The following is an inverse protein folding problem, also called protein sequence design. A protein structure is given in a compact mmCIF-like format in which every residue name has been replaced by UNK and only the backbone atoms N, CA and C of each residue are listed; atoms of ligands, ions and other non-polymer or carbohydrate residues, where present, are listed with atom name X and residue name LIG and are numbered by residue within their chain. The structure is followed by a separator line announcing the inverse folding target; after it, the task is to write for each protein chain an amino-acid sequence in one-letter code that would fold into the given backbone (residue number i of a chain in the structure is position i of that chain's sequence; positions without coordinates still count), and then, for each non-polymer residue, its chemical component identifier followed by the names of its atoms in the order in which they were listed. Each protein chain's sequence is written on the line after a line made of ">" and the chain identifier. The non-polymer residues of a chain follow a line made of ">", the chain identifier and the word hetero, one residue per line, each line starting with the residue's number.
data_IF_134994043989
#
_entry.id   IF_134994043989
#
_cell.length_a   1.000
_cell.length_b   1.000
_cell.length_c   1.000
_cell.angle_alpha   90.00
_cell.angle_beta   90.00
_cell.angle_gamma   90.00
#
_symmetry.space_group_name_H-M   'P 1'
#
loop_
_entity.id
_entity.type
_entity.pdbx_description
1 polymer ?
2 polymer ?
3 non-polymer ?
4 water ?
#
# COMPACT_ATOMS: atom_id res chain seq x y z
N UNK A 2 -7.27 -6.97 -17.01
CA UNK A 2 -7.12 -7.52 -15.66
C UNK A 2 -8.41 -7.57 -14.86
N UNK A 3 -9.48 -6.92 -15.34
CA UNK A 3 -10.80 -6.83 -14.69
C UNK A 3 -10.78 -5.95 -13.43
N UNK A 4 -10.01 -6.30 -12.38
CA UNK A 4 -9.96 -5.45 -11.19
C UNK A 4 -9.13 -4.19 -11.54
N UNK A 5 -9.54 -3.03 -11.02
CA UNK A 5 -8.84 -1.77 -11.35
C UNK A 5 -7.37 -1.80 -10.95
N UNK A 6 -6.55 -1.14 -11.75
CA UNK A 6 -5.13 -1.10 -11.47
C UNK A 6 -4.78 0.03 -10.51
N UNK A 7 -3.78 -0.18 -9.68
CA UNK A 7 -3.27 0.87 -8.79
C UNK A 7 -2.12 1.59 -9.53
N UNK A 8 -1.64 2.70 -8.98
CA UNK A 8 -0.56 3.47 -9.63
C UNK A 8 0.70 2.63 -9.83
N UNK A 9 1.09 1.81 -8.83
CA UNK A 9 2.29 0.96 -8.95
C UNK A 9 2.18 -0.12 -10.05
N UNK A 10 0.95 -0.46 -10.47
CA UNK A 10 0.73 -1.43 -11.53
C UNK A 10 0.75 -0.82 -12.95
N UNK A 11 0.89 0.49 -13.06
CA UNK A 11 0.90 1.21 -14.34
C UNK A 11 2.00 0.67 -15.24
N UNK A 12 1.69 0.30 -16.50
CA UNK A 12 2.73 -0.15 -17.42
C UNK A 12 3.33 1.08 -18.08
N UNK A 13 4.64 1.16 -18.12
CA UNK A 13 5.37 2.29 -18.65
C UNK A 13 6.48 1.87 -19.61
N UNK A 14 6.84 2.78 -20.50
CA UNK A 14 7.94 2.60 -21.40
C UNK A 14 8.93 3.68 -21.12
N UNK A 15 9.99 3.38 -20.35
CA UNK A 15 10.98 4.41 -20.05
C UNK A 15 11.67 4.96 -21.29
N UNK A 16 11.87 6.27 -21.28
CA UNK A 16 12.63 7.02 -22.28
C UNK A 16 14.11 6.64 -22.20
N UNK A 17 14.93 6.98 -23.22
CA UNK A 17 16.31 6.47 -23.25
C UNK A 17 17.19 6.68 -22.00
N UNK A 18 17.21 7.88 -21.37
CA UNK A 18 18.06 8.07 -20.18
C UNK A 18 17.65 7.12 -19.05
N UNK A 19 16.36 7.07 -18.74
CA UNK A 19 15.84 6.20 -17.67
C UNK A 19 16.00 4.71 -18.02
N UNK A 20 15.83 4.35 -19.30
CA UNK A 20 16.00 2.96 -19.72
C UNK A 20 17.44 2.51 -19.51
N UNK A 21 18.40 3.38 -19.81
CA UNK A 21 19.82 3.09 -19.62
C UNK A 21 20.13 2.86 -18.13
N UNK A 22 19.55 3.70 -17.26
CA UNK A 22 19.70 3.58 -15.82
C UNK A 22 19.16 2.21 -15.35
N UNK A 23 17.92 1.89 -15.73
CA UNK A 23 17.25 0.64 -15.35
C UNK A 23 18.00 -0.60 -15.79
N UNK A 24 18.51 -0.57 -17.03
CA UNK A 24 19.25 -1.70 -17.57
C UNK A 24 20.65 -1.84 -16.95
N UNK A 25 21.23 -0.74 -16.41
CA UNK A 25 22.54 -0.84 -15.77
C UNK A 25 22.51 -1.69 -14.49
N UNK A 26 21.35 -1.86 -13.85
CA UNK A 26 21.24 -2.70 -12.66
C UNK A 26 20.71 -4.10 -12.99
N UNK A 27 20.87 -4.55 -14.24
CA UNK A 27 20.48 -5.89 -14.64
C UNK A 27 19.08 -6.09 -15.18
N UNK A 28 18.18 -5.09 -15.10
CA UNK A 28 16.84 -5.24 -15.67
C UNK A 28 16.99 -5.31 -17.21
N UNK A 29 16.37 -6.31 -17.85
CA UNK A 29 16.62 -6.52 -19.29
C UNK A 29 15.36 -6.47 -20.14
N UNK A 30 14.51 -5.48 -19.90
CA UNK A 30 13.32 -5.31 -20.72
C UNK A 30 13.07 -3.84 -21.03
N UNK A 31 12.07 -3.56 -21.87
CA UNK A 31 11.76 -2.20 -22.27
C UNK A 31 10.42 -1.71 -21.68
N UNK A 32 9.54 -2.62 -21.24
CA UNK A 32 8.25 -2.28 -20.64
C UNK A 32 8.30 -2.68 -19.17
N UNK A 33 7.93 -1.77 -18.26
CA UNK A 33 7.99 -1.98 -16.83
C UNK A 33 6.70 -1.57 -16.15
N UNK A 34 6.46 -2.05 -14.94
CA UNK A 34 5.38 -1.48 -14.14
C UNK A 34 6.06 -0.34 -13.33
N UNK A 35 5.28 0.61 -12.81
CA UNK A 35 5.83 1.69 -11.98
C UNK A 35 6.55 1.10 -10.74
N UNK A 36 6.04 -0.05 -10.21
CA UNK A 36 6.67 -0.74 -9.08
C UNK A 36 8.07 -1.20 -9.45
N UNK A 37 8.26 -1.73 -10.65
CA UNK A 37 9.58 -2.15 -11.11
C UNK A 37 10.51 -0.97 -11.28
N UNK A 38 10.01 0.12 -11.86
CA UNK A 38 10.83 1.35 -12.01
C UNK A 38 11.34 1.82 -10.63
N UNK A 39 10.44 1.89 -9.64
CA UNK A 39 10.82 2.29 -8.27
C UNK A 39 11.85 1.32 -7.68
N UNK A 40 11.61 0.04 -7.87
CA UNK A 40 12.49 -1.00 -7.37
C UNK A 40 13.93 -0.89 -7.93
N UNK A 41 14.06 -0.85 -9.26
CA UNK A 41 15.37 -0.79 -9.93
C UNK A 41 16.03 0.59 -9.73
N UNK A 42 15.24 1.66 -9.63
CA UNK A 42 15.79 3.00 -9.33
C UNK A 42 16.39 2.97 -7.90
N UNK A 43 15.69 2.33 -6.95
CA UNK A 43 16.18 2.18 -5.58
C UNK A 43 17.45 1.37 -5.53
N UNK A 44 17.53 0.30 -6.34
CA UNK A 44 18.74 -0.53 -6.46
C UNK A 44 19.90 0.25 -7.01
N UNK A 45 19.65 1.06 -8.04
CA UNK A 45 20.68 1.88 -8.68
C UNK A 45 21.31 2.85 -7.68
N UNK A 46 20.48 3.62 -6.93
CA UNK A 46 21.00 4.57 -5.96
C UNK A 46 21.82 3.85 -4.89
N UNK A 47 21.29 2.72 -4.40
CA UNK A 47 21.92 1.95 -3.36
C UNK A 47 23.22 1.32 -3.86
N UNK A 48 23.24 0.67 -5.04
CA UNK A 48 24.46 0.02 -5.52
C UNK A 48 25.57 1.01 -5.81
N UNK A 49 25.22 2.17 -6.34
CA UNK A 49 26.20 3.19 -6.66
C UNK A 49 26.58 4.10 -5.50
N UNK A 50 25.93 3.91 -4.33
CA UNK A 50 26.14 4.67 -3.11
C UNK A 50 26.00 6.17 -3.38
N UNK A 51 24.91 6.58 -4.05
CA UNK A 51 24.71 8.00 -4.34
C UNK A 51 24.15 8.79 -3.16
N UNK A 52 23.60 8.09 -2.15
CA UNK A 52 23.05 8.75 -0.99
C UNK A 52 24.14 9.29 -0.04
N UNK A 53 23.78 10.28 0.76
CA UNK A 53 24.68 10.85 1.75
C UNK A 53 24.76 9.87 2.92
N UNK A 54 25.99 9.49 3.36
CA UNK A 54 26.18 8.57 4.49
C UNK A 54 25.49 9.00 5.78
N UNK A 55 25.51 10.29 6.12
CA UNK A 55 24.90 10.79 7.36
C UNK A 55 23.38 11.03 7.27
N UNK A 56 22.90 11.57 6.14
CA UNK A 56 21.47 11.86 5.92
C UNK A 56 21.09 11.04 4.68
N UNK A 57 20.69 9.79 4.91
CA UNK A 57 20.52 8.84 3.82
C UNK A 57 19.31 9.08 2.92
N UNK A 58 18.51 10.13 3.19
CA UNK A 58 17.45 10.51 2.27
C UNK A 58 17.98 11.44 1.16
N UNK A 59 19.17 12.01 1.31
CA UNK A 59 19.74 12.93 0.33
C UNK A 59 20.51 12.12 -0.70
N UNK A 60 20.21 12.36 -1.97
CA UNK A 60 20.90 11.65 -3.04
C UNK A 60 21.66 12.67 -3.86
N UNK A 61 22.93 12.42 -4.08
CA UNK A 61 23.76 13.33 -4.88
C UNK A 61 23.79 12.80 -6.29
N UNK A 62 23.56 13.66 -7.27
CA UNK A 62 23.51 13.19 -8.65
C UNK A 62 24.17 14.13 -9.65
N UNK A 63 25.01 15.07 -9.18
CA UNK A 63 25.82 15.89 -10.10
C UNK A 63 26.84 14.91 -10.72
N UNK A 64 27.01 14.94 -12.03
CA UNK A 64 27.98 14.04 -12.71
C UNK A 64 27.53 12.56 -12.75
N UNK A 65 26.24 12.31 -12.54
CA UNK A 65 25.69 10.96 -12.68
C UNK A 65 24.55 11.05 -13.66
N UNK A 66 24.25 9.92 -14.33
CA UNK A 66 23.10 9.79 -15.22
C UNK A 66 21.81 10.26 -14.50
N UNK A 67 21.71 9.98 -13.18
CA UNK A 67 20.54 10.39 -12.40
C UNK A 67 20.33 11.91 -12.38
N UNK A 68 21.43 12.65 -12.40
CA UNK A 68 21.42 14.09 -12.50
C UNK A 68 20.85 14.59 -13.82
N UNK A 69 21.06 13.83 -14.90
CA UNK A 69 20.51 14.13 -16.22
C UNK A 69 19.00 13.89 -16.27
N UNK A 70 18.47 13.01 -15.40
CA UNK A 70 17.05 12.69 -15.31
C UNK A 70 16.35 13.73 -14.41
N UNK A 71 16.96 14.03 -13.26
CA UNK A 71 16.40 14.95 -12.27
C UNK A 71 16.52 16.42 -12.63
N UNK A 72 17.64 16.76 -13.26
CA UNK A 72 17.94 18.13 -13.62
C UNK A 72 18.26 19.01 -12.42
N UNK A 73 18.90 18.41 -11.41
CA UNK A 73 19.27 19.04 -10.14
C UNK A 73 20.55 18.38 -9.57
N UNK A 74 21.36 19.06 -8.75
CA UNK A 74 22.58 18.41 -8.21
C UNK A 74 22.32 17.40 -7.07
N UNK A 75 21.21 17.55 -6.39
CA UNK A 75 20.82 16.64 -5.32
C UNK A 75 19.34 16.72 -5.06
N UNK A 76 18.79 15.67 -4.44
CA UNK A 76 17.36 15.67 -4.12
C UNK A 76 17.13 14.86 -2.85
N UNK A 77 15.97 15.06 -2.22
CA UNK A 77 15.61 14.34 -1.01
C UNK A 77 14.50 13.34 -1.34
N UNK A 78 14.66 12.09 -0.91
CA UNK A 78 13.61 11.09 -1.16
C UNK A 78 12.40 11.23 -0.20
N UNK A 79 12.41 12.22 0.71
CA UNK A 79 11.27 12.55 1.56
C UNK A 79 10.19 13.30 0.74
N UNK A 80 10.58 13.97 -0.37
CA UNK A 80 9.66 14.72 -1.23
C UNK A 80 9.12 13.77 -2.31
N UNK A 81 8.25 12.83 -1.91
CA UNK A 81 7.71 11.79 -2.78
C UNK A 81 7.21 12.29 -4.12
N UNK A 82 6.32 13.30 -4.11
CA UNK A 82 5.76 13.90 -5.34
C UNK A 82 6.82 14.31 -6.35
N UNK A 83 7.93 14.90 -5.89
CA UNK A 83 8.97 15.38 -6.79
C UNK A 83 9.72 14.24 -7.48
N UNK A 84 9.87 13.08 -6.80
CA UNK A 84 10.47 11.91 -7.43
C UNK A 84 9.52 11.32 -8.45
N UNK A 85 8.21 11.25 -8.14
CA UNK A 85 7.23 10.76 -9.10
C UNK A 85 7.19 11.68 -10.34
N UNK A 86 7.31 12.99 -10.13
CA UNK A 86 7.32 13.95 -11.26
C UNK A 86 8.47 13.67 -12.20
N UNK A 87 9.66 13.45 -11.63
CA UNK A 87 10.86 13.14 -12.40
C UNK A 87 10.68 11.84 -13.17
N UNK A 88 10.14 10.79 -12.53
CA UNK A 88 9.89 9.52 -13.17
C UNK A 88 8.94 9.61 -14.35
N UNK A 89 7.78 10.29 -14.18
CA UNK A 89 6.82 10.37 -15.26
C UNK A 89 7.32 11.19 -16.45
N UNK A 90 8.13 12.21 -16.20
CA UNK A 90 8.73 13.00 -17.27
C UNK A 90 9.77 12.17 -18.09
N UNK A 91 10.22 11.03 -17.54
CA UNK A 91 11.20 10.17 -18.18
C UNK A 91 10.64 8.84 -18.70
N UNK A 92 9.34 8.81 -18.96
CA UNK A 92 8.67 7.63 -19.49
C UNK A 92 7.40 8.02 -20.23
N UNK A 93 6.86 7.06 -21.00
CA UNK A 93 5.58 7.18 -21.67
C UNK A 93 4.69 6.09 -21.07
N UNK A 94 3.52 6.47 -20.55
CA UNK A 94 2.57 5.54 -19.95
C UNK A 94 1.90 4.72 -21.05
N UNK A 95 1.82 3.39 -20.88
CA UNK A 95 1.11 2.54 -21.83
C UNK A 95 -0.34 2.60 -21.40
N UNK A 96 -1.10 3.54 -21.99
CA UNK A 96 -2.49 3.81 -21.65
C UNK A 96 -3.49 3.41 -22.73
N UNK B 1 3.23 11.92 14.58
CA UNK B 1 4.06 11.10 13.72
C UNK B 1 5.14 10.31 14.53
N UNK B 2 6.08 9.62 13.86
CA UNK B 2 7.08 8.82 14.56
C UNK B 2 8.45 8.79 13.84
N UNK B 3 9.45 8.14 14.46
CA UNK B 3 10.85 7.99 13.98
C UNK B 3 10.96 7.36 12.59
N UNK B 4 10.02 6.50 12.25
CA UNK B 4 9.93 5.77 10.99
C UNK B 4 9.67 6.78 9.87
N UNK B 5 10.30 6.60 8.70
CA UNK B 5 10.04 7.53 7.58
C UNK B 5 8.57 7.61 7.19
N UNK B 6 8.11 8.79 6.79
CA UNK B 6 6.72 8.95 6.36
C UNK B 6 6.55 8.56 4.90
N UNK B 7 5.36 8.04 4.58
CA UNK B 7 5.01 7.71 3.20
C UNK B 7 4.26 8.97 2.61
N UNK B 8 3.98 8.96 1.31
CA UNK B 8 3.29 10.08 0.66
C UNK B 8 1.88 10.28 1.23
N UNK B 9 1.17 9.19 1.58
CA UNK B 9 -0.19 9.32 2.15
C UNK B 9 -0.18 10.03 3.51
N UNK B 10 0.95 10.00 4.23
CA UNK B 10 1.08 10.64 5.52
C UNK B 10 1.47 12.12 5.44
N UNK B 11 1.79 12.63 4.24
CA UNK B 11 2.21 14.02 4.08
C UNK B 11 1.13 15.00 4.56
N UNK B 12 1.51 15.96 5.44
CA UNK B 12 0.61 16.98 5.96
C UNK B 12 0.52 18.14 4.97
N UNK B 13 -0.70 18.53 4.65
CA UNK B 13 -0.95 19.54 3.64
C UNK B 13 -1.97 20.54 4.12
N UNK B 14 -1.88 21.74 3.57
CA UNK B 14 -2.81 22.82 3.86
C UNK B 14 -3.51 23.18 2.54
N UNK B 15 -4.70 22.64 2.33
CA UNK B 15 -5.44 22.97 1.09
C UNK B 15 -5.69 24.47 0.89
N UNK B 16 -5.57 24.92 -0.35
CA UNK B 16 -5.87 26.28 -0.78
C UNK B 16 -7.42 26.50 -0.67
N UNK B 17 -7.92 27.76 -0.76
CA UNK B 17 -9.35 27.99 -0.48
C UNK B 17 -10.37 27.13 -1.24
N UNK B 18 -10.22 26.88 -2.56
CA UNK B 18 -11.20 26.06 -3.30
C UNK B 18 -11.21 24.61 -2.83
N UNK B 19 -10.02 23.99 -2.69
CA UNK B 19 -9.96 22.61 -2.20
C UNK B 19 -10.48 22.51 -0.78
N UNK B 20 -10.18 23.51 0.07
CA UNK B 20 -10.67 23.51 1.45
C UNK B 20 -12.20 23.59 1.51
N UNK B 21 -12.78 24.43 0.65
CA UNK B 21 -14.25 24.57 0.56
C UNK B 21 -14.89 23.23 0.13
N UNK B 22 -14.25 22.50 -0.79
CA UNK B 22 -14.75 21.17 -1.21
C UNK B 22 -14.69 20.20 -0.04
N UNK B 23 -13.54 20.16 0.67
CA UNK B 23 -13.35 19.26 1.81
C UNK B 23 -14.35 19.53 2.94
N UNK B 24 -14.60 20.79 3.26
CA UNK B 24 -15.55 21.15 4.32
C UNK B 24 -17.00 20.88 3.93
N UNK B 25 -17.31 20.87 2.62
CA UNK B 25 -18.65 20.55 2.13
C UNK B 25 -19.09 19.12 2.47
N UNK B 26 -18.12 18.20 2.69
CA UNK B 26 -18.48 16.83 3.09
C UNK B 26 -18.22 16.56 4.58
N UNK B 27 -18.10 17.62 5.39
CA UNK B 27 -17.99 17.45 6.83
C UNK B 27 -16.63 17.51 7.47
N UNK B 28 -15.55 17.71 6.69
CA UNK B 28 -14.21 17.82 7.28
C UNK B 28 -14.13 19.18 7.96
N UNK B 29 -13.64 19.25 9.21
CA UNK B 29 -13.63 20.49 9.97
C UNK B 29 -12.23 20.99 10.38
N UNK B 30 -11.23 20.85 9.50
CA UNK B 30 -9.89 21.35 9.82
C UNK B 30 -9.22 22.03 8.64
N UNK B 31 -8.09 22.70 8.86
CA UNK B 31 -7.37 23.37 7.80
C UNK B 31 -6.16 22.57 7.29
N UNK B 32 -5.68 21.57 8.08
CA UNK B 32 -4.50 20.75 7.81
C UNK B 32 -4.91 19.32 7.72
N UNK B 33 -4.52 18.64 6.64
CA UNK B 33 -4.90 17.25 6.43
C UNK B 33 -3.70 16.40 6.06
N UNK B 34 -3.81 15.08 6.15
CA UNK B 34 -2.82 14.21 5.53
C UNK B 34 -3.32 14.02 4.07
N UNK B 35 -2.44 13.58 3.17
CA UNK B 35 -2.83 13.29 1.78
C UNK B 35 -3.90 12.17 1.77
N UNK B 36 -3.79 11.17 2.70
CA UNK B 36 -4.82 10.12 2.83
C UNK B 36 -6.21 10.74 3.09
N UNK B 37 -6.29 11.70 4.03
CA UNK B 37 -7.55 12.36 4.34
C UNK B 37 -8.11 13.13 3.14
N UNK B 38 -7.27 13.88 2.41
CA UNK B 38 -7.72 14.58 1.21
C UNK B 38 -8.32 13.59 0.19
N UNK B 39 -7.63 12.48 -0.07
CA UNK B 39 -8.11 11.47 -1.00
C UNK B 39 -9.40 10.85 -0.49
N UNK B 40 -9.52 10.63 0.84
CA UNK B 40 -10.72 10.06 1.43
C UNK B 40 -11.94 10.99 1.23
N UNK B 41 -11.79 12.27 1.60
CA UNK B 41 -12.90 13.22 1.49
C UNK B 41 -13.22 13.58 0.05
N UNK B 42 -12.22 13.60 -0.83
CA UNK B 42 -12.43 13.86 -2.25
C UNK B 42 -13.27 12.73 -2.89
N UNK B 43 -13.03 11.50 -2.45
CA UNK B 43 -13.81 10.35 -2.89
C UNK B 43 -15.26 10.43 -2.41
N UNK B 44 -15.46 10.87 -1.16
CA UNK B 44 -16.79 11.10 -0.60
C UNK B 44 -17.50 12.19 -1.39
N UNK B 45 -16.78 13.26 -1.73
CA UNK B 45 -17.35 14.36 -2.49
C UNK B 45 -17.86 13.89 -3.86
N UNK B 46 -17.03 13.18 -4.63
CA UNK B 46 -17.41 12.69 -5.95
C UNK B 46 -18.58 11.72 -5.84
N UNK B 47 -18.60 10.90 -4.80
CA UNK B 47 -19.72 9.97 -4.57
C UNK B 47 -21.02 10.69 -4.23
N UNK B 48 -20.95 11.68 -3.34
CA UNK B 48 -22.10 12.45 -2.88
C UNK B 48 -22.69 13.26 -4.02
N UNK B 49 -21.83 13.91 -4.80
CA UNK B 49 -22.29 14.68 -5.94
C UNK B 49 -22.63 13.80 -7.16
N UNK B 50 -22.20 12.51 -7.14
CA UNK B 50 -22.46 11.53 -8.19
C UNK B 50 -21.91 12.07 -9.52
N UNK B 51 -20.68 12.58 -9.48
CA UNK B 51 -20.06 13.18 -10.64
C UNK B 51 -19.53 12.17 -11.69
N UNK B 52 -19.45 10.90 -11.32
CA UNK B 52 -18.93 9.87 -12.21
C UNK B 52 -19.93 9.46 -13.30
N UNK B 53 -19.44 8.96 -14.43
CA UNK B 53 -20.28 8.44 -15.50
C UNK B 53 -20.96 7.17 -14.98
N UNK B 54 -22.28 7.04 -15.17
CA UNK B 54 -22.99 5.88 -14.64
C UNK B 54 -22.50 4.55 -15.24
N UNK B 55 -22.13 4.56 -16.51
CA UNK B 55 -21.68 3.36 -17.20
C UNK B 55 -20.18 3.08 -17.11
N UNK B 56 -19.35 4.14 -17.09
CA UNK B 56 -17.89 4.02 -17.01
C UNK B 56 -17.49 4.86 -15.81
N UNK B 57 -17.61 4.29 -14.63
CA UNK B 57 -17.48 5.00 -13.36
C UNK B 57 -16.06 5.51 -13.00
N UNK B 58 -15.07 5.31 -13.88
CA UNK B 58 -13.76 5.93 -13.70
C UNK B 58 -13.77 7.35 -14.32
N UNK B 59 -14.76 7.69 -15.19
CA UNK B 59 -14.81 9.01 -15.80
C UNK B 59 -15.58 9.92 -14.88
N UNK B 60 -15.01 11.06 -14.51
CA UNK B 60 -15.68 12.01 -13.64
C UNK B 60 -15.93 13.29 -14.42
N UNK B 61 -17.20 13.74 -14.50
CA UNK B 61 -17.55 14.99 -15.15
C UNK B 61 -17.61 16.07 -14.09
N UNK B 62 -16.82 17.13 -14.29
CA UNK B 62 -16.76 18.21 -13.30
C UNK B 62 -17.02 19.59 -13.85
N UNK B 63 -17.59 19.67 -15.06
CA UNK B 63 -18.03 20.95 -15.62
C UNK B 63 -19.22 21.43 -14.77
N UNK B 64 -19.32 22.74 -14.53
CA UNK B 64 -20.41 23.27 -13.70
C UNK B 64 -20.35 22.72 -12.26
N UNK B 65 -19.12 22.46 -11.76
CA UNK B 65 -18.87 22.00 -10.40
C UNK B 65 -17.55 22.57 -9.92
N UNK B 66 -17.45 22.83 -8.60
CA UNK B 66 -16.29 23.34 -7.88
C UNK B 66 -15.03 22.54 -8.27
N UNK B 67 -15.15 21.20 -8.36
CA UNK B 67 -14.06 20.30 -8.73
C UNK B 67 -13.46 20.65 -10.09
N UNK B 68 -14.28 21.12 -11.01
CA UNK B 68 -13.83 21.53 -12.34
C UNK B 68 -12.97 22.77 -12.29
N UNK B 69 -13.22 23.67 -11.34
CA UNK B 69 -12.38 24.85 -11.14
C UNK B 69 -11.01 24.44 -10.55
N UNK B 70 -10.99 23.38 -9.68
CA UNK B 70 -9.77 22.80 -9.10
C UNK B 70 -8.92 22.13 -10.19
N UNK B 71 -9.55 21.32 -11.06
CA UNK B 71 -8.80 20.60 -12.11
C UNK B 71 -8.43 21.50 -13.28
N UNK B 72 -9.28 22.48 -13.57
CA UNK B 72 -9.11 23.33 -14.74
C UNK B 72 -9.49 22.57 -16.01
N UNK B 73 -10.34 21.54 -15.88
CA UNK B 73 -10.79 20.68 -16.96
C UNK B 73 -12.26 20.27 -16.75
N UNK B 74 -12.99 19.90 -17.82
CA UNK B 74 -14.39 19.50 -17.65
C UNK B 74 -14.60 18.04 -17.22
N UNK B 75 -13.54 17.23 -17.26
CA UNK B 75 -13.63 15.83 -16.87
C UNK B 75 -12.23 15.26 -16.66
N UNK B 76 -12.16 14.14 -15.98
CA UNK B 76 -10.90 13.45 -15.78
C UNK B 76 -11.18 11.95 -15.57
N UNK B 77 -10.14 11.11 -15.66
CA UNK B 77 -10.29 9.69 -15.43
C UNK B 77 -9.56 9.32 -14.18
N UNK B 78 -10.21 8.55 -13.29
CA UNK B 78 -9.64 8.01 -12.06
C UNK B 78 -8.50 7.02 -12.39
N UNK B 79 -8.46 6.47 -13.61
CA UNK B 79 -7.40 5.53 -13.99
C UNK B 79 -6.02 6.26 -14.08
N UNK B 80 -6.01 7.59 -14.30
CA UNK B 80 -4.76 8.31 -14.46
C UNK B 80 -4.29 8.86 -13.11
N UNK B 81 -3.86 7.94 -12.23
CA UNK B 81 -3.51 8.25 -10.84
C UNK B 81 -2.69 9.51 -10.62
N UNK B 82 -1.54 9.63 -11.29
CA UNK B 82 -0.64 10.76 -11.03
C UNK B 82 -1.18 12.10 -11.54
N UNK B 83 -2.07 12.10 -12.57
CA UNK B 83 -2.72 13.35 -12.99
C UNK B 83 -3.63 13.89 -11.88
N UNK B 84 -4.25 12.98 -11.10
CA UNK B 84 -5.10 13.36 -9.97
C UNK B 84 -4.26 13.92 -8.83
N UNK B 85 -3.09 13.30 -8.54
CA UNK B 85 -2.20 13.82 -7.51
C UNK B 85 -1.68 15.20 -7.96
N UNK B 86 -1.37 15.37 -9.24
CA UNK B 86 -0.88 16.65 -9.76
C UNK B 86 -1.92 17.77 -9.53
N UNK B 87 -3.20 17.47 -9.78
CA UNK B 87 -4.28 18.43 -9.52
C UNK B 87 -4.34 18.75 -8.03
N UNK B 88 -4.28 17.70 -7.17
CA UNK B 88 -4.36 17.89 -5.74
C UNK B 88 -3.23 18.77 -5.21
N UNK B 89 -1.96 18.47 -5.58
CA UNK B 89 -0.80 19.24 -5.11
C UNK B 89 -0.85 20.69 -5.56
N UNK B 90 -1.45 20.97 -6.74
CA UNK B 90 -1.57 22.37 -7.21
C UNK B 90 -2.55 23.17 -6.34
N UNK B 91 -3.48 22.47 -5.66
CA UNK B 91 -4.51 23.03 -4.80
C UNK B 91 -4.19 22.96 -3.31
N UNK B 92 -2.90 22.82 -2.96
CA UNK B 92 -2.50 22.81 -1.55
C UNK B 92 -1.07 23.30 -1.36
N UNK B 93 -0.68 23.50 -0.09
CA UNK B 93 0.67 23.84 0.28
C UNK B 93 1.13 22.72 1.22
N UNK B 94 2.23 22.06 0.91
CA UNK B 94 2.77 21.00 1.77
C UNK B 94 3.36 21.68 3.01
N UNK B 95 2.96 21.23 4.20
CA UNK B 95 3.44 21.84 5.45
C UNK B 95 4.92 21.50 5.62
N UNK B 96 5.77 22.51 5.94
CA UNK B 96 7.20 22.26 6.14
C UNK B 96 7.43 21.27 7.29
N UNK C 3 -13.54 9.56 11.88
CA UNK C 3 -14.43 8.95 10.88
C UNK C 3 -13.68 8.18 9.78
N UNK C 4 -12.34 8.26 9.73
CA UNK C 4 -11.60 7.52 8.71
C UNK C 4 -11.14 6.22 9.30
N UNK C 5 -11.59 5.09 8.75
CA UNK C 5 -11.22 3.80 9.33
C UNK C 5 -9.73 3.48 9.20
N UNK C 6 -9.21 2.81 10.22
CA UNK C 6 -7.80 2.45 10.23
C UNK C 6 -7.56 1.23 9.34
N UNK C 7 -6.40 1.18 8.74
CA UNK C 7 -5.98 0.01 7.98
C UNK C 7 -5.20 -0.92 8.96
N UNK C 8 -4.85 -2.14 8.52
CA UNK C 8 -4.07 -3.06 9.36
C UNK C 8 -2.73 -2.46 9.80
N UNK C 9 -2.02 -1.78 8.87
CA UNK C 9 -0.73 -1.13 9.18
C UNK C 9 -0.84 -0.01 10.24
N UNK C 10 -1.98 0.66 10.30
CA UNK C 10 -2.24 1.73 11.26
C UNK C 10 -2.77 1.23 12.61
N UNK C 11 -3.02 -0.08 12.76
CA UNK C 11 -3.54 -0.62 14.01
C UNK C 11 -2.54 -0.48 15.15
N UNK C 12 -3.00 0.04 16.29
CA UNK C 12 -2.18 0.18 17.47
C UNK C 12 -2.12 -1.14 18.22
N UNK C 13 -0.92 -1.49 18.67
CA UNK C 13 -0.68 -2.75 19.34
C UNK C 13 0.20 -2.50 20.56
N UNK C 14 0.10 -3.41 21.51
CA UNK C 14 0.86 -3.46 22.75
C UNK C 14 1.68 -4.73 22.71
N UNK C 15 2.94 -4.68 22.21
CA UNK C 15 3.73 -5.92 22.14
C UNK C 15 3.92 -6.57 23.50
N UNK C 16 3.87 -7.91 23.52
CA UNK C 16 4.12 -8.70 24.73
C UNK C 16 5.59 -8.57 25.16
N UNK C 17 6.00 -9.04 26.37
CA UNK C 17 7.37 -8.75 26.85
C UNK C 17 8.53 -9.13 25.93
N UNK C 18 8.52 -10.33 25.34
CA UNK C 18 9.62 -10.75 24.47
C UNK C 18 9.73 -9.89 23.20
N UNK C 19 8.61 -9.66 22.51
CA UNK C 19 8.60 -8.80 21.32
C UNK C 19 8.97 -7.35 21.70
N UNK C 20 8.49 -6.88 22.86
CA UNK C 20 8.81 -5.52 23.32
C UNK C 20 10.31 -5.36 23.54
N UNK C 21 10.96 -6.37 24.12
CA UNK C 21 12.39 -6.38 24.37
C UNK C 21 13.13 -6.29 23.00
N UNK C 22 12.68 -7.07 22.02
CA UNK C 22 13.25 -7.03 20.67
C UNK C 22 13.14 -5.65 20.06
N UNK C 23 11.93 -5.06 20.08
CA UNK C 23 11.71 -3.74 19.49
C UNK C 23 12.55 -2.67 20.19
N UNK C 24 12.61 -2.71 21.52
CA UNK C 24 13.39 -1.74 22.28
C UNK C 24 14.89 -1.90 22.05
N UNK C 25 15.37 -3.12 21.73
CA UNK C 25 16.79 -3.35 21.46
C UNK C 25 17.31 -2.60 20.22
N UNK C 26 16.42 -2.19 19.28
CA UNK C 26 16.90 -1.46 18.09
C UNK C 26 16.66 0.06 18.20
N UNK C 27 16.41 0.57 19.40
CA UNK C 27 16.24 2.00 19.60
C UNK C 27 14.82 2.52 19.62
N UNK C 28 13.81 1.64 19.48
CA UNK C 28 12.41 2.09 19.62
C UNK C 28 12.21 2.29 21.13
N UNK C 29 11.67 3.44 21.55
CA UNK C 29 11.62 3.72 23.00
C UNK C 29 10.22 3.81 23.59
N UNK C 30 9.24 3.18 22.95
CA UNK C 30 7.88 3.24 23.44
C UNK C 30 7.26 1.87 23.72
N UNK C 31 6.04 1.85 24.26
CA UNK C 31 5.34 0.62 24.58
C UNK C 31 4.14 0.34 23.66
N UNK C 32 3.68 1.35 22.93
CA UNK C 32 2.58 1.19 22.00
C UNK C 32 3.09 1.47 20.59
N UNK C 33 2.75 0.62 19.64
CA UNK C 33 3.24 0.76 18.27
C UNK C 33 2.13 0.59 17.26
N UNK C 34 2.33 1.10 16.02
CA UNK C 34 1.42 0.70 14.94
C UNK C 34 2.01 -0.62 14.40
N UNK C 35 1.21 -1.41 13.67
CA UNK C 35 1.71 -2.63 13.03
C UNK C 35 2.84 -2.28 12.03
N UNK C 36 2.74 -1.11 11.36
CA UNK C 36 3.79 -0.62 10.45
C UNK C 36 5.12 -0.46 11.21
N UNK C 37 5.07 0.17 12.40
CA UNK C 37 6.26 0.31 13.22
C UNK C 37 6.80 -1.01 13.66
N UNK C 38 5.93 -1.97 14.07
CA UNK C 38 6.42 -3.30 14.47
C UNK C 38 7.24 -3.96 13.31
N UNK C 39 6.68 -3.94 12.08
CA UNK C 39 7.35 -4.50 10.90
C UNK C 39 8.66 -3.76 10.63
N UNK C 40 8.65 -2.44 10.75
CA UNK C 40 9.84 -1.62 10.53
C UNK C 40 10.99 -2.00 11.50
N UNK C 41 10.69 -2.04 12.80
CA UNK C 41 11.70 -2.36 13.82
C UNK C 41 12.12 -3.82 13.77
N UNK C 42 11.20 -4.75 13.44
CA UNK C 42 11.55 -6.15 13.27
C UNK C 42 12.50 -6.30 12.08
N UNK C 43 12.23 -5.59 10.98
CA UNK C 43 13.14 -5.61 9.83
C UNK C 43 14.51 -5.06 10.19
N UNK C 44 14.54 -4.00 11.02
CA UNK C 44 15.79 -3.41 11.48
C UNK C 44 16.58 -4.36 12.34
N UNK C 45 15.90 -5.13 13.19
CA UNK C 45 16.52 -6.11 14.07
C UNK C 45 17.19 -7.22 13.24
N UNK C 46 16.46 -7.79 12.27
CA UNK C 46 17.01 -8.83 11.40
C UNK C 46 18.23 -8.30 10.61
N UNK C 47 18.12 -7.06 10.12
CA UNK C 47 19.23 -6.45 9.36
C UNK C 47 20.44 -6.13 10.23
N UNK C 48 20.23 -5.54 11.43
CA UNK C 48 21.33 -5.21 12.33
C UNK C 48 22.08 -6.47 12.81
N UNK C 49 21.34 -7.53 13.16
CA UNK C 49 21.95 -8.79 13.56
C UNK C 49 22.28 -9.72 12.38
N UNK C 50 22.09 -9.27 11.13
CA UNK C 50 22.34 -10.02 9.90
C UNK C 50 21.92 -11.49 9.99
N UNK C 51 20.66 -11.70 10.38
CA UNK C 51 20.15 -13.05 10.58
C UNK C 51 19.81 -13.80 9.29
N UNK C 52 19.79 -13.11 8.16
CA UNK C 52 19.46 -13.74 6.89
C UNK C 52 20.61 -14.57 6.30
N UNK C 53 20.23 -15.58 5.52
CA UNK C 53 21.17 -16.42 4.76
C UNK C 53 21.71 -15.51 3.65
N UNK C 54 23.02 -15.31 3.61
CA UNK C 54 23.66 -14.44 2.62
C UNK C 54 23.33 -14.79 1.15
N UNK C 55 23.11 -16.08 0.85
CA UNK C 55 22.82 -16.50 -0.52
C UNK C 55 21.33 -16.54 -0.85
N UNK C 56 20.47 -16.75 0.16
CA UNK C 56 19.01 -16.79 0.01
C UNK C 56 18.43 -15.91 1.11
N UNK C 57 18.51 -14.61 0.89
CA UNK C 57 18.23 -13.56 1.88
C UNK C 57 16.78 -13.46 2.37
N UNK C 58 15.87 -14.32 1.85
CA UNK C 58 14.53 -14.41 2.41
C UNK C 58 14.53 -15.43 3.59
N UNK C 59 15.57 -16.25 3.73
CA UNK C 59 15.67 -17.22 4.82
C UNK C 59 16.32 -16.52 6.00
N UNK C 60 15.63 -16.44 7.13
CA UNK C 60 16.14 -15.81 8.33
C UNK C 60 16.45 -16.89 9.35
N UNK C 61 17.65 -16.86 9.92
CA UNK C 61 18.05 -17.81 10.94
C UNK C 61 17.91 -17.15 12.29
N UNK C 62 17.26 -17.83 13.22
CA UNK C 62 17.01 -17.24 14.54
C UNK C 62 17.18 -18.22 15.69
N UNK C 63 17.95 -19.30 15.49
CA UNK C 63 18.21 -20.23 16.58
C UNK C 63 19.13 -19.53 17.62
N UNK C 64 18.86 -19.76 18.91
CA UNK C 64 19.59 -19.17 20.03
C UNK C 64 19.52 -17.64 20.01
N UNK C 65 18.33 -17.14 19.71
CA UNK C 65 18.06 -15.73 19.63
C UNK C 65 16.65 -15.46 20.12
N UNK C 66 16.43 -14.24 20.64
CA UNK C 66 15.14 -13.71 21.08
C UNK C 66 14.06 -13.93 19.98
N UNK C 67 14.42 -13.72 18.71
CA UNK C 67 13.50 -13.92 17.58
C UNK C 67 13.05 -15.38 17.38
N UNK C 68 13.96 -16.32 17.67
CA UNK C 68 13.63 -17.73 17.59
C UNK C 68 12.68 -18.17 18.69
N UNK C 69 12.75 -17.50 19.85
CA UNK C 69 11.84 -17.70 20.97
C UNK C 69 10.43 -17.27 20.53
N UNK C 70 10.31 -16.14 19.80
CA UNK C 70 9.04 -15.61 19.27
C UNK C 70 8.41 -16.54 18.25
N UNK C 71 9.18 -16.97 17.26
CA UNK C 71 8.69 -17.85 16.21
C UNK C 71 8.52 -19.29 16.67
N UNK C 72 9.21 -19.69 17.73
CA UNK C 72 9.22 -21.06 18.20
C UNK C 72 9.89 -21.97 17.19
N UNK C 73 10.84 -21.42 16.41
CA UNK C 73 11.51 -22.14 15.33
C UNK C 73 12.92 -21.59 15.08
N UNK C 74 13.83 -22.43 14.57
CA UNK C 74 15.20 -21.95 14.30
C UNK C 74 15.35 -21.09 13.04
N UNK C 75 14.33 -21.04 12.20
CA UNK C 75 14.38 -20.28 10.96
C UNK C 75 12.95 -20.06 10.42
N UNK C 76 12.82 -19.14 9.47
CA UNK C 76 11.56 -18.85 8.77
C UNK C 76 11.91 -18.17 7.42
N UNK C 77 10.96 -18.13 6.49
CA UNK C 77 11.17 -17.45 5.20
C UNK C 77 10.27 -16.22 5.16
N UNK C 78 10.84 -15.07 4.76
CA UNK C 78 10.15 -13.78 4.60
C UNK C 78 9.04 -13.86 3.51
N UNK C 79 9.15 -14.82 2.58
CA UNK C 79 8.20 -14.98 1.47
C UNK C 79 6.80 -15.41 1.97
N UNK C 80 6.73 -16.06 3.14
CA UNK C 80 5.48 -16.54 3.70
C UNK C 80 4.86 -15.47 4.62
N UNK C 81 4.35 -14.41 4.02
CA UNK C 81 3.80 -13.24 4.67
C UNK C 81 2.85 -13.56 5.84
N UNK C 82 1.78 -14.34 5.60
CA UNK C 82 0.81 -14.69 6.65
C UNK C 82 1.43 -15.37 7.87
N UNK C 83 2.41 -16.27 7.66
CA UNK C 83 3.08 -16.94 8.75
C UNK C 83 3.78 -15.94 9.67
N UNK C 84 4.38 -14.90 9.09
CA UNK C 84 5.04 -13.87 9.88
C UNK C 84 4.03 -13.03 10.65
N UNK C 85 2.87 -12.69 10.02
CA UNK C 85 1.83 -11.96 10.74
C UNK C 85 1.30 -12.79 11.90
N UNK C 86 1.12 -14.09 11.71
CA UNK C 86 0.61 -14.98 12.77
C UNK C 86 1.55 -14.97 13.98
N UNK C 87 2.89 -15.04 13.75
CA UNK C 87 3.87 -14.94 14.85
C UNK C 87 3.70 -13.61 15.60
N UNK C 88 3.64 -12.47 14.85
CA UNK C 88 3.51 -11.14 15.42
C UNK C 88 2.26 -10.99 16.26
N UNK C 89 1.09 -11.36 15.69
CA UNK C 89 -0.16 -11.25 16.44
C UNK C 89 -0.16 -12.08 17.72
N UNK C 90 0.49 -13.25 17.71
CA UNK C 90 0.59 -14.07 18.94
C UNK C 90 1.44 -13.39 20.03
N UNK C 91 2.25 -12.41 19.64
CA UNK C 91 3.16 -11.71 20.53
C UNK C 91 2.75 -10.28 20.85
N UNK C 92 1.47 -9.96 20.73
CA UNK C 92 0.99 -8.62 21.05
C UNK C 92 -0.50 -8.62 21.43
N UNK C 93 -0.98 -7.49 21.93
CA UNK C 93 -2.39 -7.28 22.22
C UNK C 93 -2.82 -6.08 21.39
N UNK C 94 -3.82 -6.26 20.55
CA UNK C 94 -4.32 -5.17 19.71
C UNK C 94 -5.11 -4.19 20.58
N UNK C 95 -4.85 -2.88 20.42
CA UNK C 95 -5.57 -1.82 21.14
C UNK C 95 -6.84 -1.56 20.32
N UNK C 96 -7.89 -2.33 20.62
CA UNK C 96 -9.14 -2.33 19.86
C UNK C 96 -10.31 -1.57 20.52
N UNK D 2 11.78 -8.84 -12.98
CA UNK D 2 11.58 -10.28 -12.78
C UNK D 2 11.98 -10.70 -11.36
N UNK D 3 13.22 -10.38 -10.91
CA UNK D 3 13.73 -10.73 -9.57
C UNK D 3 13.06 -9.96 -8.41
N UNK D 4 11.93 -9.33 -8.69
CA UNK D 4 11.25 -8.52 -7.70
C UNK D 4 10.32 -9.35 -6.84
N UNK D 5 10.53 -9.34 -5.51
CA UNK D 5 9.68 -10.16 -4.63
C UNK D 5 8.21 -9.75 -4.64
N UNK D 6 7.34 -10.72 -4.44
CA UNK D 6 5.91 -10.45 -4.44
C UNK D 6 5.45 -9.98 -3.06
N UNK D 7 4.45 -9.10 -3.03
CA UNK D 7 3.85 -8.70 -1.76
C UNK D 7 2.77 -9.80 -1.40
N UNK D 8 2.14 -9.71 -0.21
CA UNK D 8 1.08 -10.64 0.17
C UNK D 8 -0.10 -10.56 -0.80
N UNK D 9 -0.45 -9.33 -1.25
CA UNK D 9 -1.58 -9.18 -2.17
C UNK D 9 -1.31 -9.74 -3.57
N UNK D 10 -0.04 -9.98 -3.92
CA UNK D 10 0.28 -10.62 -5.20
C UNK D 10 0.33 -12.16 -5.10
N UNK D 11 0.15 -12.74 -3.90
CA UNK D 11 0.20 -14.20 -3.70
C UNK D 11 -0.86 -14.87 -4.55
N UNK D 12 -0.47 -15.89 -5.32
CA UNK D 12 -1.42 -16.61 -6.16
C UNK D 12 -2.10 -17.69 -5.31
N UNK D 13 -3.41 -17.79 -5.41
CA UNK D 13 -4.19 -18.71 -4.61
C UNK D 13 -5.25 -19.42 -5.41
N UNK D 14 -5.61 -20.62 -4.95
CA UNK D 14 -6.67 -21.39 -5.56
C UNK D 14 -7.76 -21.57 -4.53
N UNK D 15 -8.81 -20.72 -4.59
CA UNK D 15 -9.93 -20.87 -3.66
C UNK D 15 -10.57 -22.27 -3.72
N UNK D 16 -10.92 -22.79 -2.54
CA UNK D 16 -11.66 -24.04 -2.37
C UNK D 16 -13.10 -23.82 -2.90
N UNK D 17 -13.94 -24.86 -3.12
CA UNK D 17 -15.20 -24.65 -3.84
C UNK D 17 -16.14 -23.56 -3.32
N UNK D 18 -16.32 -23.42 -1.99
CA UNK D 18 -17.25 -22.40 -1.48
C UNK D 18 -16.78 -20.98 -1.82
N UNK D 19 -15.54 -20.65 -1.51
CA UNK D 19 -15.00 -19.32 -1.83
C UNK D 19 -14.99 -19.07 -3.34
N UNK D 20 -14.62 -20.10 -4.14
CA UNK D 20 -14.64 -19.97 -5.60
C UNK D 20 -16.03 -19.62 -6.11
N UNK D 21 -17.08 -20.28 -5.58
CA UNK D 21 -18.45 -19.98 -5.99
C UNK D 21 -18.81 -18.50 -5.69
N UNK D 22 -18.40 -17.99 -4.52
CA UNK D 22 -18.67 -16.59 -4.16
C UNK D 22 -18.03 -15.63 -5.15
N UNK D 23 -16.77 -15.89 -5.50
CA UNK D 23 -16.05 -15.05 -6.44
C UNK D 23 -16.69 -15.12 -7.82
N UNK D 24 -17.10 -16.33 -8.25
CA UNK D 24 -17.73 -16.46 -9.58
C UNK D 24 -19.12 -15.80 -9.65
N UNK D 25 -19.81 -15.73 -8.49
CA UNK D 25 -21.14 -15.12 -8.41
C UNK D 25 -21.10 -13.62 -8.74
N UNK D 26 -19.97 -12.93 -8.49
CA UNK D 26 -19.86 -11.52 -8.83
C UNK D 26 -19.16 -11.28 -10.19
N UNK D 27 -19.04 -12.31 -11.03
CA UNK D 27 -18.48 -12.13 -12.36
C UNK D 27 -17.08 -12.65 -12.64
N UNK D 28 -16.32 -13.07 -11.61
CA UNK D 28 -14.99 -13.63 -11.87
C UNK D 28 -15.12 -14.98 -12.64
N UNK D 29 -14.28 -15.19 -13.64
CA UNK D 29 -14.38 -16.38 -14.49
C UNK D 29 -13.09 -17.22 -14.51
N UNK D 30 -12.39 -17.30 -13.38
CA UNK D 30 -11.17 -18.11 -13.31
C UNK D 30 -11.10 -18.92 -12.02
N UNK D 31 -10.15 -19.84 -11.92
CA UNK D 31 -9.97 -20.71 -10.79
C UNK D 31 -8.78 -20.32 -9.89
N UNK D 32 -7.84 -19.51 -10.43
CA UNK D 32 -6.65 -19.03 -9.72
C UNK D 32 -6.68 -17.51 -9.65
N UNK D 33 -6.41 -16.96 -8.48
CA UNK D 33 -6.51 -15.51 -8.20
C UNK D 33 -5.29 -15.02 -7.43
N UNK D 34 -5.11 -13.71 -7.35
CA UNK D 34 -4.17 -13.12 -6.40
C UNK D 34 -5.00 -12.85 -5.12
N UNK D 35 -4.36 -12.70 -3.97
CA UNK D 35 -5.06 -12.32 -2.73
C UNK D 35 -5.80 -10.97 -2.90
N UNK D 36 -5.20 -10.02 -3.64
CA UNK D 36 -5.86 -8.75 -3.93
C UNK D 36 -7.21 -8.97 -4.66
N UNK D 37 -7.22 -9.87 -5.66
CA UNK D 37 -8.49 -10.15 -6.38
C UNK D 37 -9.50 -10.81 -5.45
N UNK D 38 -9.04 -11.68 -4.54
CA UNK D 38 -9.95 -12.34 -3.58
C UNK D 38 -10.62 -11.27 -2.67
N UNK D 39 -9.82 -10.31 -2.17
CA UNK D 39 -10.31 -9.22 -1.31
C UNK D 39 -11.29 -8.33 -2.12
N UNK D 40 -10.92 -8.03 -3.36
CA UNK D 40 -11.73 -7.19 -4.26
C UNK D 40 -13.12 -7.82 -4.49
N UNK D 41 -13.15 -9.07 -4.91
CA UNK D 41 -14.41 -9.77 -5.21
C UNK D 41 -15.25 -10.07 -3.97
N UNK D 42 -14.60 -10.34 -2.83
CA UNK D 42 -15.33 -10.58 -1.58
C UNK D 42 -16.03 -9.29 -1.12
N UNK D 43 -15.36 -8.15 -1.26
CA UNK D 43 -15.95 -6.86 -0.92
C UNK D 43 -17.10 -6.52 -1.86
N UNK D 44 -16.94 -6.85 -3.15
CA UNK D 44 -17.98 -6.66 -4.16
C UNK D 44 -19.20 -7.57 -3.86
N UNK D 45 -18.94 -8.76 -3.39
CA UNK D 45 -19.98 -9.71 -2.99
C UNK D 45 -20.81 -9.15 -1.82
N UNK D 46 -20.15 -8.72 -0.72
CA UNK D 46 -20.83 -8.17 0.45
C UNK D 46 -21.65 -6.95 0.08
N UNK D 47 -21.04 -6.05 -0.69
CA UNK D 47 -21.69 -4.84 -1.13
C UNK D 47 -22.93 -5.13 -2.01
N UNK D 48 -22.78 -5.89 -3.11
CA UNK D 48 -23.91 -6.20 -4.01
C UNK D 48 -25.08 -6.86 -3.27
N UNK D 49 -24.76 -7.83 -2.42
CA UNK D 49 -25.78 -8.56 -1.68
C UNK D 49 -26.29 -7.85 -0.44
N UNK D 50 -25.78 -6.65 -0.13
CA UNK D 50 -26.15 -5.82 1.02
C UNK D 50 -26.17 -6.58 2.33
N UNK D 51 -25.09 -7.33 2.61
CA UNK D 51 -25.00 -8.12 3.83
C UNK D 51 -24.54 -7.32 5.03
N UNK D 52 -23.99 -6.11 4.81
CA UNK D 52 -23.60 -5.24 5.90
C UNK D 52 -24.88 -4.62 6.49
N UNK D 53 -24.79 -4.22 7.74
CA UNK D 53 -25.88 -3.54 8.42
C UNK D 53 -25.92 -2.08 7.93
N UNK D 54 -27.08 -1.61 7.48
CA UNK D 54 -27.26 -0.25 6.98
C UNK D 54 -26.79 0.85 7.95
N UNK D 55 -27.01 0.67 9.26
CA UNK D 55 -26.65 1.65 10.30
C UNK D 55 -25.23 1.52 10.84
N UNK D 56 -24.74 0.29 10.97
CA UNK D 56 -23.38 0.06 11.44
C UNK D 56 -22.69 -0.78 10.34
N UNK D 57 -22.25 -0.10 9.26
CA UNK D 57 -21.77 -0.70 8.02
C UNK D 57 -20.49 -1.55 8.09
N UNK D 58 -19.83 -1.61 9.24
CA UNK D 58 -18.70 -2.54 9.42
C UNK D 58 -19.17 -3.93 9.88
N UNK D 59 -20.41 -4.06 10.31
CA UNK D 59 -20.96 -5.34 10.76
C UNK D 59 -21.60 -6.03 9.56
N UNK D 60 -21.20 -7.28 9.31
CA UNK D 60 -21.76 -8.05 8.22
C UNK D 60 -22.64 -9.15 8.82
N UNK D 61 -23.92 -9.22 8.43
CA UNK D 61 -24.86 -10.26 8.88
C UNK D 61 -25.01 -11.25 7.71
N UNK D 62 -24.46 -12.44 7.89
CA UNK D 62 -24.42 -13.43 6.82
C UNK D 62 -24.99 -14.80 7.21
N UNK D 63 -26.01 -14.84 8.10
CA UNK D 63 -26.59 -16.10 8.58
C UNK D 63 -27.37 -16.88 7.53
N UNK D 64 -28.03 -16.17 6.62
CA UNK D 64 -28.75 -16.84 5.53
C UNK D 64 -27.96 -16.76 4.21
N UNK D 65 -26.63 -16.66 4.30
CA UNK D 65 -25.79 -16.56 3.10
C UNK D 65 -24.62 -17.53 3.21
N UNK D 66 -24.14 -18.03 2.07
CA UNK D 66 -22.99 -18.92 2.05
C UNK D 66 -21.73 -18.28 2.66
N UNK D 67 -21.67 -16.94 2.73
CA UNK D 67 -20.58 -16.20 3.34
C UNK D 67 -20.44 -16.56 4.83
N UNK D 68 -21.56 -16.85 5.48
CA UNK D 68 -21.55 -17.27 6.88
C UNK D 68 -20.83 -18.59 7.07
N UNK D 69 -20.95 -19.49 6.08
CA UNK D 69 -20.22 -20.76 6.07
C UNK D 69 -18.73 -20.51 5.89
N UNK D 70 -18.37 -19.56 5.02
CA UNK D 70 -17.01 -19.12 4.73
C UNK D 70 -16.33 -18.70 6.06
N UNK D 71 -17.01 -17.88 6.87
CA UNK D 71 -16.44 -17.39 8.12
C UNK D 71 -16.61 -18.29 9.32
N UNK D 72 -17.59 -19.18 9.27
CA UNK D 72 -17.89 -20.04 10.41
C UNK D 72 -18.59 -19.26 11.52
N UNK D 73 -19.39 -18.23 11.15
CA UNK D 73 -20.11 -17.40 12.12
C UNK D 73 -21.34 -16.77 11.46
N UNK D 74 -22.40 -16.44 12.23
CA UNK D 74 -23.57 -15.80 11.62
C UNK D 74 -23.34 -14.30 11.29
N UNK D 75 -22.32 -13.68 11.90
CA UNK D 75 -21.96 -12.30 11.63
C UNK D 75 -20.47 -12.04 11.91
N UNK D 76 -19.93 -10.88 11.48
CA UNK D 76 -18.52 -10.55 11.72
C UNK D 76 -18.26 -9.04 11.51
N UNK D 77 -17.10 -8.55 11.94
CA UNK D 77 -16.76 -7.14 11.77
C UNK D 77 -15.62 -6.97 10.81
N UNK D 78 -15.79 -6.02 9.88
CA UNK D 78 -14.77 -5.66 8.89
C UNK D 78 -13.54 -5.02 9.56
N UNK D 79 -13.66 -4.50 10.79
CA UNK D 79 -12.52 -3.93 11.52
C UNK D 79 -11.49 -5.00 11.92
N UNK D 80 -11.91 -6.27 12.05
CA UNK D 80 -11.01 -7.36 12.48
C UNK D 80 -10.23 -7.88 11.28
N UNK D 81 -9.25 -7.11 10.81
CA UNK D 81 -8.46 -7.37 9.62
C UNK D 81 -7.83 -8.76 9.52
N UNK D 82 -6.92 -9.12 10.45
CA UNK D 82 -6.23 -10.41 10.35
C UNK D 82 -7.17 -11.62 10.63
N UNK D 83 -8.31 -11.43 11.31
CA UNK D 83 -9.31 -12.50 11.48
C UNK D 83 -9.97 -12.84 10.12
N UNK D 84 -10.20 -11.81 9.30
CA UNK D 84 -10.75 -11.99 7.97
C UNK D 84 -9.72 -12.69 7.09
N UNK D 85 -8.43 -12.30 7.19
CA UNK D 85 -7.37 -12.97 6.41
C UNK D 85 -7.27 -14.43 6.83
N UNK D 86 -7.43 -14.73 8.11
CA UNK D 86 -7.39 -16.10 8.64
C UNK D 86 -8.46 -16.95 7.98
N UNK D 87 -9.68 -16.43 7.92
CA UNK D 87 -10.78 -17.13 7.31
C UNK D 87 -10.57 -17.31 5.81
N UNK D 88 -10.00 -16.29 5.14
CA UNK D 88 -9.75 -16.39 3.70
C UNK D 88 -8.70 -17.46 3.43
N UNK D 89 -7.59 -17.43 4.18
CA UNK D 89 -6.53 -18.43 4.01
C UNK D 89 -7.01 -19.86 4.27
N UNK D 90 -7.95 -20.04 5.19
CA UNK D 90 -8.52 -21.37 5.44
C UNK D 90 -9.42 -21.87 4.28
N UNK D 91 -9.82 -20.97 3.37
CA UNK D 91 -10.71 -21.31 2.27
C UNK D 91 -10.00 -21.34 0.91
N UNK D 92 -8.68 -21.51 0.91
CA UNK D 92 -7.91 -21.55 -0.31
C UNK D 92 -6.61 -22.34 -0.14
N UNK D 93 -5.96 -22.67 -1.26
CA UNK D 93 -4.66 -23.30 -1.24
C UNK D 93 -3.69 -22.29 -1.87
N UNK D 94 -2.61 -21.95 -1.16
CA UNK D 94 -1.62 -21.04 -1.72
C UNK D 94 -0.84 -21.85 -2.76
N UNK D 95 -0.83 -21.41 -4.02
CA UNK D 95 -0.21 -22.20 -5.08
C UNK D 95 1.31 -22.22 -4.94
N UNK D 96 1.90 -23.39 -5.21
CA UNK D 96 3.35 -23.54 -5.16
C UNK D 96 3.97 -22.71 -6.28
N UNK E 1 18.21 -11.05 -4.88
CA UNK E 1 17.36 -10.06 -4.20
C UNK E 1 17.72 -10.05 -2.71
N UNK E 2 17.77 -8.84 -2.13
CA UNK E 2 18.31 -8.65 -0.78
C UNK E 2 17.24 -8.91 0.29
N UNK E 3 17.68 -9.10 1.55
CA UNK E 3 16.75 -9.20 2.67
C UNK E 3 15.81 -7.99 2.72
N UNK E 4 16.40 -6.79 2.58
CA UNK E 4 15.67 -5.53 2.57
C UNK E 4 14.54 -5.52 1.55
N UNK E 5 14.82 -5.97 0.33
CA UNK E 5 13.83 -6.08 -0.72
C UNK E 5 12.73 -7.10 -0.43
N UNK E 6 13.11 -8.28 0.08
CA UNK E 6 12.14 -9.25 0.55
C UNK E 6 11.23 -8.72 1.67
N UNK E 7 11.82 -7.96 2.61
CA UNK E 7 11.10 -7.40 3.74
C UNK E 7 10.12 -6.30 3.33
N UNK E 8 10.59 -5.38 2.47
CA UNK E 8 9.74 -4.32 1.96
C UNK E 8 8.59 -4.86 1.10
N UNK E 9 8.90 -5.80 0.20
CA UNK E 9 7.90 -6.43 -0.68
C UNK E 9 6.39 -7.83 1.72
N UNK E 10 6.49 -7.80 3.07
CA UNK E 10 5.35 -7.58 3.95
C UNK E 10 5.33 -4.01 4.91
N UNK E 11 6.25 -3.12 5.40
CA UNK E 11 5.79 -1.86 6.00
C UNK E 11 5.05 -0.97 5.01
N UNK E 12 3.89 -0.47 5.41
N UNK F 1 -19.64 6.01 8.53
CA UNK F 1 -18.72 5.52 7.50
C UNK F 1 -19.34 4.31 6.81
N UNK F 2 -19.05 4.14 5.52
CA UNK F 2 -19.77 3.16 4.71
C UNK F 2 -19.05 1.81 4.70
N UNK F 3 -19.75 0.75 4.27
CA UNK F 3 -19.14 -0.56 4.10
C UNK F 3 -17.88 -0.52 3.24
N UNK F 4 -18.00 0.13 2.06
CA UNK F 4 -16.91 0.24 1.11
C UNK F 4 -15.70 0.94 1.73
N UNK F 5 -15.94 1.96 2.56
CA UNK F 5 -14.87 2.62 3.27
C UNK F 5 -14.18 1.73 4.30
N UNK F 6 -14.96 0.91 5.02
CA UNK F 6 -14.39 -0.07 5.93
C UNK F 6 -13.60 -1.14 5.20
N UNK F 7 -14.12 -1.60 4.06
CA UNK F 7 -13.48 -2.68 3.33
C UNK F 7 -12.17 -2.22 2.69
N UNK F 8 -12.18 -1.02 2.10
CA UNK F 8 -10.97 -0.46 1.52
C UNK F 8 -9.88 -0.16 2.54
N UNK F 9 -10.26 0.48 3.66
CA UNK F 9 -9.34 0.86 4.75
C UNK F 9 -8.76 -2.25 5.43
N UNK F 10 -9.12 -3.45 4.90
CA UNK F 10 -8.16 -4.48 4.50
C UNK F 10 -7.29 -4.04 0.95
N UNK F 11 -8.01 -3.89 -0.22
CA UNK F 11 -7.33 -4.21 -1.48
C UNK F 11 -6.24 -3.21 -1.83
N UNK F 12 -6.54 -1.92 -1.67
N UNK G 1 -17.29 -2.09 -12.90
CA UNK G 1 -16.60 -1.71 -11.65
C UNK G 1 -17.03 -0.30 -11.25
N UNK G 2 -17.24 -0.09 -9.95
CA UNK G 2 -17.85 1.13 -9.45
C UNK G 2 -16.82 2.27 -9.28
N UNK G 3 -17.31 3.50 -9.10
CA UNK G 3 -16.44 4.63 -8.80
C UNK G 3 -15.59 4.35 -7.55
N UNK G 4 -16.22 3.79 -6.51
CA UNK G 4 -15.53 3.54 -5.27
C UNK G 4 -14.40 2.52 -5.46
N UNK G 5 -14.66 1.50 -6.29
CA UNK G 5 -13.61 0.56 -6.65
C UNK G 5 -12.44 1.20 -7.42
N UNK G 6 -12.76 2.11 -8.34
CA UNK G 6 -11.73 2.84 -9.06
C UNK G 6 -10.96 3.79 -8.15
N UNK G 7 -11.66 4.42 -7.20
CA UNK G 7 -11.04 5.35 -6.27
C UNK G 7 -10.10 4.60 -5.32
N UNK G 8 -10.54 3.43 -4.83
CA UNK G 8 -9.78 2.67 -3.87
C UNK G 8 -8.53 2.06 -4.49
N UNK G 9 -8.69 1.49 -5.69
CA UNK G 9 -7.61 0.89 -6.47
C UNK G 9 -6.22 3.70 -6.86
N UNK G 10 -6.38 4.99 -6.47
CA UNK G 10 -5.34 5.81 -5.86
C UNK G 10 -5.75 5.56 -2.18
N UNK G 11 -6.81 5.74 -1.32
CA UNK G 11 -6.51 6.03 0.09
C UNK G 11 -5.81 4.85 0.77
N UNK G 12 -4.73 5.15 1.48
N UNK H 1 18.41 6.15 10.15
CA UNK H 1 17.52 5.61 9.13
C UNK H 1 18.31 5.47 7.82
N UNK H 2 18.14 4.33 7.15
CA UNK H 2 18.96 3.98 6.00
C UNK H 2 18.33 4.51 4.71
N UNK H 3 19.13 4.57 3.62
CA UNK H 3 18.56 4.93 2.32
C UNK H 3 17.41 4.00 1.93
N UNK H 4 17.62 2.69 2.12
CA UNK H 4 16.58 1.72 1.77
C UNK H 4 15.28 1.92 2.54
N UNK H 5 15.39 2.27 3.82
CA UNK H 5 14.22 2.59 4.65
C UNK H 5 13.48 3.82 4.14
N UNK H 6 14.21 4.90 3.85
CA UNK H 6 13.62 6.04 3.16
C UNK H 6 12.95 5.72 1.83
N UNK H 7 13.57 4.84 1.04
CA UNK H 7 13.07 4.54 -0.29
C UNK H 7 11.79 3.68 -0.22
N UNK H 8 11.78 2.72 0.71
CA UNK H 8 10.62 1.84 0.85
C UNK H 8 9.42 2.60 1.41
N UNK H 9 9.66 3.44 2.43
CA UNK H 9 8.62 4.27 3.05
C UNK H 9 8.17 5.94 0.40
N UNK H 10 8.60 5.87 -0.87
CA UNK H 10 7.72 5.90 -2.03
C UNK H 10 7.22 2.33 -2.90
N UNK H 11 8.06 1.26 -3.13
CA UNK H 11 7.59 0.17 -3.98
C UNK H 11 6.42 -0.63 -3.39
N UNK H 12 6.47 -0.89 -2.10
X LIG I 1 -7.56 28.97 -4.92
X LIG I 1 -6.32 29.61 -4.47
X LIG I 1 -7.92 27.86 -4.02
X LIG I 1 -8.67 29.96 -4.91
X LIG I 1 -7.42 28.44 -6.28
X LIG J 1 5.97 -13.43 26.47
X LIG J 1 6.99 -13.78 27.47
X LIG J 1 5.70 -14.60 25.64
X LIG J 1 4.73 -13.01 27.18
X LIG J 1 6.44 -12.33 25.62
X LIG K 1 -15.49 -26.12 1.08
X LIG K 1 -15.08 -25.86 2.47
X LIG K 1 -14.87 -27.38 0.62
X LIG K 1 -16.96 -26.16 1.21
X LIG K 1 -15.12 -25.02 0.17
#
# INVERSE_FOLDING_TARGET
>A
MSQIPASEQETLVRPKPLLLKLLKSVGAQKDTYTMKEVLFYLGQYIMTKRLYDEKQQHIVYCSNDLLGDLFGVPSFSVKEHRKIYTMIYRNLVVVN
>B
MSQIPASEQETLVRPKPLLLKLLKSVGAQKDTYTMKEVLFYLGQYIMTKRLYDEKQQHIVYCSNDLLGDLFGVPSFSVKEHRKIYTMIYRNLVVVN
>C
MSQIPASEQETLVRPKPLLLKLLKSVGAQKDTYTMKEVLFYLGQYIMTKRLYDEKQQHIVYCSNDLLGDLFGVPSFSVKEHRKIYTMIYRNLVVVN
>D
MSQIPASEQETLVRPKPLLLKLLKSVGAQKDTYTMKEVLFYLGQYIMTKRLYDEKQQHIVYCSNDLLGDLFGVPSFSVKEHRKIYTMIYRNLVVVN
>E
TSFCEYWAXXXX
>F
TSFCEYWAXXXX
>G
TSFCEYWAXXXX
>H
TSFCEYWAXXXX
>I hetero
1 SO4 S O1 O2 O3 O4
>J hetero
1 SO4 S O1 O2 O3 O4
>K hetero
1 SO4 S O1 O2 O3 O4
#
